data_IF_083964380171
#
_entry.id   IF_083964380171
#
_cell.length_a   1.000
_cell.length_b   1.000
_cell.length_c   1.000
_cell.angle_alpha   90.00
_cell.angle_beta   90.00
_cell.angle_gamma   90.00
#
_symmetry.space_group_name_H-M   'P 1'
#
loop_
_entity.id
_entity.type
_entity.pdbx_description
1 polymer ?
#
# COMPACT_ATOMS: atom_id res chain seq x y z
N UNK A 1 -30.01 -7.59 5.53
CA UNK A 1 -29.99 -8.49 4.79
C UNK A 1 -28.56 -8.89 4.24
N UNK A 2 -27.72 -9.10 4.51
CA UNK A 2 -26.49 -9.73 3.94
C UNK A 2 -26.77 -9.91 2.14
N UNK A 3 -26.24 -9.10 1.27
CA UNK A 3 -26.31 -9.08 0.12
C UNK A 3 -25.03 -9.38 -0.73
N UNK A 4 -24.39 -10.72 -0.88
CA UNK A 4 -22.69 -11.13 -1.47
C UNK A 4 -22.70 -9.83 -2.97
N UNK A 5 -23.22 -9.15 -3.60
CA UNK A 5 -22.95 -8.84 -4.85
C UNK A 5 -22.53 -7.40 -4.39
N UNK A 6 -23.09 -6.76 -3.38
CA UNK A 6 -23.09 -5.58 -2.56
C UNK A 6 -21.94 -5.12 -1.12
N UNK A 7 -22.19 -6.21 -0.61
CA UNK A 7 -21.22 -6.52 0.24
C UNK A 7 -20.05 -6.65 0.41
N UNK A 8 -19.62 -6.97 -0.45
CA UNK A 8 -18.38 -7.62 -0.66
C UNK A 8 -16.93 -6.26 -1.16
N UNK A 9 -16.08 -6.59 -0.72
CA UNK A 9 -15.49 -6.01 -1.45
C UNK A 9 -14.17 -6.63 -2.51
N UNK A 10 -14.17 -6.57 -3.89
CA UNK A 10 -13.54 -7.19 -4.37
C UNK A 10 -12.15 -6.73 -4.67
N UNK A 11 -11.08 -7.40 -4.68
CA UNK A 11 -9.45 -7.45 -4.83
C UNK A 11 -9.22 -6.40 -5.79
N UNK A 12 -9.79 -6.72 -7.16
CA UNK A 12 -9.69 -5.69 -7.94
C UNK A 12 -10.28 -4.22 -8.34
N UNK A 13 -10.98 -4.14 -7.21
CA UNK A 13 -11.53 -2.52 -6.80
C UNK A 13 -11.06 -1.73 -5.62
N UNK A 14 -10.10 -2.70 -5.02
CA UNK A 14 -8.99 -1.91 -3.98
C UNK A 14 -7.80 -1.86 -5.16
N UNK A 15 -7.28 -0.46 -5.48
CA UNK A 15 -5.76 0.27 -5.62
C UNK A 15 -4.92 1.02 -4.57
N UNK A 16 -3.76 0.67 -4.99
CA UNK A 16 -2.88 1.27 -4.26
C UNK A 16 -2.52 2.89 -4.72
N UNK A 17 -2.58 4.00 -4.32
CA UNK A 17 -2.15 5.29 -4.94
C UNK A 17 -0.67 6.06 -4.10
N UNK A 18 0.49 6.28 -5.28
CA UNK A 18 1.58 7.09 -4.48
C UNK A 18 1.35 8.48 -5.18
N UNK A 19 1.40 8.86 -4.03
CA UNK A 19 1.19 10.47 -3.86
C UNK A 19 2.98 11.05 -4.33
N UNK A 20 2.93 11.99 -5.30
CA UNK A 20 4.04 12.57 -5.65
C UNK A 20 3.68 13.83 -5.69
N UNK A 21 4.32 15.40 -4.78
CA UNK A 21 4.44 16.28 -4.58
C UNK A 21 4.83 16.70 -5.19
N UNK A 22 4.80 18.38 -5.98
CA UNK A 22 5.40 19.24 -7.43
C UNK A 22 5.13 20.70 -6.32
N UNK A 23 5.92 21.19 -5.79
CA UNK A 23 5.84 22.87 -5.29
C UNK A 23 4.44 22.65 -4.02
N UNK A 24 3.32 22.91 -4.25
CA UNK A 24 2.29 22.99 -2.86
C UNK A 24 1.29 21.63 -3.58
N UNK A 25 1.38 21.27 -4.56
CA UNK A 25 0.75 19.96 -5.20
C UNK A 25 0.71 18.90 -5.02
N UNK A 26 0.09 17.99 -4.32
CA UNK A 26 0.39 16.33 -4.11
C UNK A 26 -0.94 15.99 -5.29
N UNK A 27 0.27 15.31 -6.68
CA UNK A 27 -0.96 14.16 -7.25
C UNK A 27 -0.97 12.72 -6.74
N UNK A 28 -1.95 11.65 -6.58
CA UNK A 28 -1.80 10.60 -6.58
C UNK A 28 -2.03 9.43 -8.09
N UNK A 29 -1.15 9.04 -8.08
CA UNK A 29 -1.13 8.00 -8.79
C UNK A 29 -1.18 6.93 -8.68
N UNK A 30 -2.13 5.47 -9.56
CA UNK A 30 -2.05 4.01 -8.93
C UNK A 30 -0.52 3.50 -9.15
N UNK A 31 -0.50 2.85 -8.88
CA UNK A 31 0.93 1.62 -9.56
C UNK A 31 0.26 1.14 -10.43
N UNK A 32 1.13 0.99 -11.57
CA UNK A 32 1.22 0.81 -12.70
C UNK A 32 0.96 -1.40 -12.97
N UNK A 33 -0.75 -1.47 -13.88
CA UNK A 33 -0.58 -2.57 -13.80
C UNK A 33 -0.31 -3.93 -12.47
N UNK A 34 -0.73 -3.33 -11.63
CA UNK A 34 -0.55 -4.03 -10.08
C UNK A 34 -1.88 -4.99 -10.11
N UNK A 35 -1.21 -6.31 -9.37
CA UNK A 35 -1.73 -7.63 -9.58
C UNK A 35 -2.76 -8.26 -8.27
N UNK A 36 -1.48 -7.94 -7.05
CA UNK A 36 -1.38 -7.79 -5.56
C UNK A 36 -1.44 -6.67 -4.96
N UNK A 37 -1.77 -6.40 -4.20
CA UNK A 37 -1.60 -5.84 -2.84
C UNK A 37 -1.86 -6.06 -1.49
N UNK A 38 -0.79 -6.22 -0.48
CA UNK A 38 -1.15 -6.62 0.73
C UNK A 38 -0.64 -5.12 2.00
N UNK A 39 -1.84 -5.39 2.80
CA UNK A 39 -1.87 -4.05 3.45
C UNK A 39 -1.25 -5.04 5.03
N UNK A 40 0.01 -5.03 5.74
CA UNK A 40 -0.33 -6.04 7.55
C UNK A 40 0.11 -4.64 7.81
N UNK A 41 -0.87 -4.90 9.07
CA UNK A 41 -0.71 -4.09 10.53
C UNK A 41 -0.52 -4.67 11.45
N UNK A 42 0.72 -4.45 12.41
CA UNK A 42 1.02 -5.00 13.34
C UNK A 42 0.99 -4.17 15.02
N UNK A 43 1.36 -4.94 15.62
CA UNK A 43 1.45 -4.31 17.07
C UNK A 43 2.39 -4.97 17.86
N UNK A 44 3.33 -4.16 18.14
CA UNK A 44 3.99 -4.65 19.34
C UNK A 44 3.71 -5.23 20.48
N UNK A 45 3.66 -6.46 20.95
CA UNK A 45 3.39 -6.96 22.50
C UNK A 45 4.45 -6.89 23.78
N UNK A 46 3.90 -5.90 24.89
CA UNK A 46 4.70 -6.12 26.31
C UNK A 46 3.69 -6.85 27.08
N UNK A 47 4.88 -7.86 27.75
CA UNK A 47 4.84 -8.89 28.35
C UNK A 47 4.25 -8.25 30.14
N UNK A 48 3.11 -7.61 30.33
CA UNK A 48 2.47 -8.02 31.69
C UNK A 48 2.06 -8.60 32.77
N UNK A 49 2.57 -10.13 32.11
CA UNK A 49 2.32 -11.24 33.00
C UNK A 49 3.25 -11.15 34.27
N UNK A 50 1.92 -11.19 35.87
CA UNK A 50 2.53 -11.31 36.87
C UNK A 50 2.33 -12.78 37.99
N UNK A 51 2.61 -12.22 38.91
CA UNK A 51 1.95 -13.98 39.77
C UNK A 51 0.83 -13.32 40.22
N UNK A 52 -0.03 -12.71 39.92
CA UNK A 52 -1.43 -12.89 39.45
C UNK A 52 -2.35 -13.18 38.68
N UNK A 53 -1.35 -13.54 37.42
CA UNK A 53 -2.01 -13.65 36.32
C UNK A 53 -2.30 -15.27 36.00
N UNK A 54 -1.90 -16.09 37.02
CA UNK A 54 -2.32 -17.38 36.87
C UNK A 54 -1.23 -18.15 35.97
N UNK A 55 -1.79 -18.92 35.02
CA UNK A 55 -1.51 -20.45 34.41
C UNK A 55 -1.31 -19.36 32.77
N UNK A 56 -1.75 -18.06 32.49
CA UNK A 56 -2.09 -17.58 31.01
C UNK A 56 -1.33 -16.19 31.06
N UNK A 57 -0.53 -16.07 30.19
CA UNK A 57 0.04 -15.18 29.86
C UNK A 57 -1.01 -13.81 29.59
N UNK A 58 -0.47 -12.56 29.80
CA UNK A 58 -1.24 -11.26 29.30
C UNK A 58 0.16 -10.31 29.15
N UNK A 59 -0.35 -9.19 27.70
CA UNK A 59 -0.14 -8.57 27.48
C UNK A 59 -0.75 -7.45 27.24
N UNK A 60 -0.05 -6.49 26.82
CA UNK A 60 0.03 -5.18 26.18
C UNK A 60 0.09 -4.60 24.72
N UNK A 61 -0.86 -4.00 24.18
CA UNK A 61 -0.60 -3.54 22.73
C UNK A 61 0.29 -2.25 22.79
N UNK A 62 1.95 -2.62 22.24
CA UNK A 62 3.00 -1.39 22.46
C UNK A 62 2.58 -0.54 21.25
N UNK A 63 3.53 -0.24 20.27
CA UNK A 63 3.70 0.71 18.83
C UNK A 63 3.35 -0.42 17.96
N UNK A 64 2.26 0.01 16.76
CA UNK A 64 1.77 0.11 16.19
C UNK A 64 2.85 -0.07 14.81
N UNK A 65 2.81 -0.81 13.74
CA UNK A 65 3.70 -0.48 12.54
C UNK A 65 2.70 -1.24 11.37
N UNK A 66 3.11 -0.62 9.88
CA UNK A 66 2.21 -0.90 9.10
C UNK A 66 3.21 -1.07 7.83
N UNK A 67 2.70 -2.15 6.99
CA UNK A 67 3.98 -2.70 5.97
C UNK A 67 3.07 -2.97 4.76
N UNK A 68 3.41 -2.61 3.70
CA UNK A 68 2.32 -2.60 2.23
C UNK A 68 3.07 -3.15 1.10
N UNK A 69 2.88 -3.90 0.62
CA UNK A 69 3.45 -5.32 -0.85
C UNK A 69 2.44 -5.09 -2.13
N UNK A 70 3.25 -5.14 -2.72
CA UNK A 70 2.14 -5.09 -4.40
C UNK A 70 3.52 -5.00 -5.39
N UNK A 71 2.59 -6.02 -5.88
CA UNK A 71 3.25 -6.52 -7.22
C UNK A 71 2.41 -5.89 -8.03
N UNK A 72 3.46 -5.94 -9.31
CA UNK A 72 3.05 -5.37 -10.71
C UNK A 72 3.94 -5.54 -12.00
N UNK A 73 2.65 -5.46 -13.30
CA UNK A 73 3.34 -5.57 -14.40
C UNK A 73 4.49 -4.02 -14.95
N UNK A 74 5.73 -4.44 -15.17
CA UNK A 74 6.40 -3.61 -15.79
C UNK A 74 5.97 -2.75 -16.57
N UNK A 75 5.41 -1.25 -16.65
CA UNK A 75 4.68 -0.70 -17.86
C UNK A 75 5.34 0.43 -17.99
N UNK A 76 5.92 0.80 -19.43
CA UNK A 76 6.08 2.33 -19.81
C UNK A 76 5.38 3.06 -19.94
N UNK A 77 3.66 2.91 -19.78
CA UNK A 77 2.80 3.70 -19.52
C UNK A 77 2.94 5.18 -18.76
N UNK A 78 2.42 6.13 -19.44
CA UNK A 78 2.94 7.46 -18.18
C UNK A 78 1.38 7.75 -18.13
N UNK A 79 1.35 8.44 -16.79
CA UNK A 79 0.04 8.62 -15.94
C UNK A 79 0.09 7.64 -14.70
N UNK A 80 1.05 6.38 -14.50
CA UNK A 80 0.90 5.87 -13.91
C UNK A 80 1.96 5.74 -13.03
N UNK A 81 2.22 5.37 -11.81
CA UNK A 81 3.56 5.28 -11.22
C UNK A 81 4.21 3.65 -11.83
N UNK A 82 5.15 3.99 -12.19
CA UNK A 82 6.03 3.07 -13.12
C UNK A 82 7.04 2.36 -12.09
N UNK A 83 8.14 1.15 -12.32
CA UNK A 83 9.33 1.12 -11.42
C UNK A 83 10.22 2.09 -11.96
N UNK A 84 10.34 2.65 -12.45
CA UNK A 84 11.42 3.76 -13.16
C UNK A 84 11.11 4.87 -12.30
N UNK A 85 9.92 5.13 -11.77
CA UNK A 85 8.91 6.42 -10.87
C UNK A 85 9.80 5.96 -9.82
N UNK A 86 9.41 4.67 -8.94
CA UNK A 86 9.67 4.11 -7.54
C UNK A 86 10.81 4.26 -7.61
N UNK A 87 12.03 3.48 -8.26
CA UNK A 87 13.22 3.73 -7.93
C UNK A 87 13.52 5.48 -7.65
N UNK A 88 13.39 6.42 -8.55
CA UNK A 88 13.54 7.29 -8.59
C UNK A 88 13.36 7.71 -6.80
N UNK A 89 11.70 7.60 -6.84
CA UNK A 89 11.36 8.28 -5.41
C UNK A 89 12.28 7.44 -4.27
N UNK A 90 12.19 6.38 -4.38
CA UNK A 90 13.25 5.47 -3.51
C UNK A 90 14.01 6.20 -3.30
N UNK A 91 15.42 6.35 -4.53
CA UNK A 91 16.54 7.41 -4.44
C UNK A 91 16.65 8.95 -3.82
N UNK A 92 15.75 9.10 -3.61
CA UNK A 92 15.54 10.57 -2.70
C UNK A 92 15.76 10.23 -1.36
N UNK A 93 15.17 8.84 -0.80
CA UNK A 93 14.89 8.37 0.93
C UNK A 93 14.04 9.23 1.21
N UNK A 94 13.36 9.97 1.45
CA UNK A 94 12.01 10.51 1.58
C UNK A 94 11.13 9.75 1.89
N UNK A 95 9.95 10.32 2.44
CA UNK A 95 9.10 9.60 3.25
C UNK A 95 7.78 9.60 1.91
N UNK A 96 7.10 8.63 1.08
CA UNK A 96 5.83 9.35 0.06
C UNK A 96 4.57 9.24 0.63
N UNK A 97 3.94 9.38 0.07
CA UNK A 97 1.92 9.68 0.80
C UNK A 97 1.63 8.32 -0.18
N UNK A 98 0.82 7.67 0.63
CA UNK A 98 0.26 6.13 0.29
C UNK A 98 -1.25 6.59 0.04
N UNK A 99 -2.09 6.19 -0.17
CA UNK A 99 -3.79 6.57 -0.26
C UNK A 99 -4.05 4.87 -0.73
N UNK A 100 -5.24 3.87 -0.17
CA UNK A 100 -5.73 3.08 -0.38
C UNK A 100 -7.14 3.44 -1.09
N UNK A 101 -7.49 2.64 -2.22
CA UNK A 101 -8.91 2.86 -2.41
C UNK A 101 -9.49 2.54 -3.59
N UNK A 102 -10.75 2.60 -3.81
CA UNK A 102 -11.41 1.88 -5.37
C UNK A 102 -10.86 3.48 -6.18
N UNK A 103 -11.19 2.77 -7.91
CA UNK A 103 -11.02 3.91 -8.89
C UNK A 103 -12.04 4.81 -8.82
N UNK A 104 -11.99 5.86 -9.41
CA UNK A 104 -13.28 6.62 -10.01
C UNK A 104 -14.31 5.35 -11.31
N UNK A 105 -15.47 5.09 -10.55
CA UNK A 105 -15.93 4.23 -11.93
C UNK A 105 -16.17 5.03 -13.35
N UNK A 106 -15.86 4.11 -14.68
CA UNK A 106 -15.55 4.22 -15.78
C UNK A 106 -14.49 5.23 -16.24
N UNK A 107 -13.30 5.74 -15.42
CA UNK A 107 -12.19 6.16 -15.57
C UNK A 107 -11.18 5.72 -15.99
N UNK A 108 -11.08 5.62 -17.15
CA UNK A 108 -9.80 5.16 -17.85
C UNK A 108 -8.32 5.55 -17.33
N UNK A 109 -8.30 6.18 -16.77
CA UNK A 109 -6.91 6.34 -15.88
C UNK A 109 -6.89 6.10 -14.30
N UNK A 110 -7.80 5.14 -13.88
CA UNK A 110 -7.86 4.96 -12.76
C UNK A 110 -7.95 5.83 -11.70
N UNK A 111 -8.11 7.21 -11.48
CA UNK A 111 -8.20 8.38 -10.83
C UNK A 111 -8.71 7.57 -9.42
N UNK A 112 -8.04 7.84 -8.13
CA UNK A 112 -8.97 7.83 -7.67
C UNK A 112 -9.89 8.26 -6.56
N UNK A 113 -10.88 7.55 -6.23
CA UNK A 113 -12.17 8.34 -5.85
C UNK A 113 -12.08 8.51 -4.38
N UNK A 114 -11.95 9.77 -3.94
CA UNK A 114 -11.61 10.39 -2.61
C UNK A 114 -12.65 9.55 -1.47
N UNK A 115 -14.09 9.59 -1.92
CA UNK A 115 -15.38 9.25 -1.50
C UNK A 115 -15.05 7.60 -1.13
N UNK A 116 -14.20 6.97 -1.88
CA UNK A 116 -14.00 5.40 -2.02
C UNK A 116 -12.68 5.22 -1.20
N UNK A 117 -11.83 6.37 -0.61
CA UNK A 117 -10.70 6.21 0.26
C UNK A 117 -10.95 5.39 1.80
N UNK A 118 -10.12 4.17 1.45
CA UNK A 118 -10.13 3.31 2.98
C UNK A 118 -8.79 3.71 4.16
N UNK A 119 -8.07 3.94 3.64
CA UNK A 119 -6.60 3.95 4.24
C UNK A 119 -5.46 5.25 3.59
N UNK A 120 -5.03 6.05 4.02
CA UNK A 120 -3.88 6.92 4.07
C UNK A 120 -2.92 6.58 4.89
N UNK A 121 -1.60 7.38 4.24
CA UNK A 121 -0.22 7.37 5.25
C UNK A 121 0.89 7.64 4.73
N UNK A 122 1.37 7.53 5.27
CA UNK A 122 3.36 7.96 4.79
C UNK A 122 3.96 6.71 4.82
N UNK A 123 4.89 6.17 3.86
CA UNK A 123 5.57 5.03 4.08
C UNK A 123 6.89 5.44 3.25
N UNK A 124 8.15 4.40 3.75
CA UNK A 124 8.98 4.74 2.79
C UNK A 124 9.57 3.27 2.06
N UNK A 125 10.11 3.40 0.47
CA UNK A 125 10.18 2.19 0.24
C UNK A 125 11.50 1.41 0.55
N UNK A 126 11.04 0.12 0.98
CA UNK A 126 12.07 -0.69 1.48
C UNK A 126 12.76 -1.55 0.67
N UNK A 127 11.97 -2.25 -0.11
CA UNK A 127 12.35 -2.98 -1.37
C UNK A 127 11.78 -2.88 -2.31
N UNK A 128 12.57 -2.56 -3.27
CA UNK A 128 12.01 -2.40 -5.00
C UNK A 128 12.68 -3.70 -6.04
N UNK A 129 11.73 -4.60 -6.48
CA UNK A 129 12.86 -5.56 -7.00
C UNK A 129 11.96 -5.55 -8.57
N UNK A 130 12.79 -6.07 -9.50
CA UNK A 130 12.33 -6.25 -10.84
C UNK A 130 12.66 -7.51 -11.53
N UNK A 131 11.94 -8.64 -11.85
CA UNK A 131 11.57 -9.60 -12.60
C UNK A 131 11.96 -9.84 -13.93
N UNK A 132 12.96 -10.53 -14.43
CA UNK A 132 12.96 -10.21 -16.04
C UNK A 132 12.80 -11.74 -16.27
N UNK A 133 11.99 -12.73 -16.55
CA UNK A 133 12.39 -14.12 -17.35
C UNK A 133 12.27 -14.06 -19.05
N UNK A 134 12.95 -14.67 -19.93
CA UNK A 134 12.57 -15.19 -20.95
C UNK A 134 11.60 -15.80 -21.58
N UNK A 135 10.53 -15.23 -22.43
CA UNK A 135 9.45 -15.84 -22.89
C UNK A 135 8.45 -15.02 -21.55
N UNK A 136 8.31 -14.35 -21.09
CA UNK A 136 7.40 -13.58 -19.45
C UNK A 136 7.26 -12.17 -19.71
N UNK A 137 6.06 -11.81 -18.93
CA UNK A 137 6.36 -10.18 -18.58
C UNK A 137 7.43 -9.93 -17.81
N UNK A 138 7.89 -8.60 -17.60
CA UNK A 138 8.52 -8.44 -16.56
C UNK A 138 7.17 -8.17 -15.34
N UNK A 139 7.85 -8.46 -14.13
CA UNK A 139 7.15 -8.25 -13.14
C UNK A 139 8.08 -7.40 -12.20
N UNK A 140 7.57 -6.39 -11.11
CA UNK A 140 7.55 -5.54 -10.06
C UNK A 140 7.45 -5.73 -8.89
N UNK A 141 7.86 -6.34 -7.97
CA UNK A 141 7.60 -5.89 -6.47
C UNK A 141 7.74 -5.10 -5.78
N UNK A 142 7.21 -4.20 -5.07
CA UNK A 142 7.57 -3.37 -3.70
C UNK A 142 7.14 -3.38 -2.23
N UNK A 143 8.11 -2.63 -1.58
CA UNK A 143 7.51 -2.90 -0.61
C UNK A 143 7.70 -1.51 0.41
N UNK A 144 6.76 -1.49 1.24
CA UNK A 144 6.97 0.47 1.89
C UNK A 144 6.47 -0.18 3.14
N UNK A 145 6.76 0.29 3.97
CA UNK A 145 7.19 0.62 5.29
C UNK A 145 6.47 1.40 5.79
N UNK A 146 5.34 1.30 6.42
CA UNK A 146 5.11 2.63 7.16
C UNK A 146 5.83 3.71 7.69
N UNK A 147 5.58 4.72 8.07
CA UNK A 147 5.80 5.76 9.01
C UNK A 147 4.55 6.78 9.45
N UNK A 148 4.50 6.70 10.98
CA UNK A 148 3.68 6.94 11.37
C UNK A 148 2.15 6.75 11.33
N UNK A 149 1.32 7.25 11.62
CA UNK A 149 -0.38 6.64 11.62
C UNK A 149 -0.62 6.36 10.38
N UNK A 150 -1.11 5.41 10.10
CA UNK A 150 -2.00 5.26 8.97
C UNK A 150 -3.81 5.10 9.58
N UNK A 151 -4.37 6.01 8.81
CA UNK A 151 -5.73 6.65 8.88
C UNK A 151 -6.55 6.00 8.16
#
# INVERSE_FOLDING_TARGET
MYNQKTDLIKGEALMVYVGETVGEVTTYSPIAYASTHTLSINGDTIDTSSKFSGAWKEFLVGQLNWQLTSESLVSKTSGHMSFNTLKELMAKREPILIKIGSPVVDDAEFALDESAETASGSAVITSLEKTATSGELCTSSITLQGTGALS
#
